data_IF_406249766049
#
_entry.id   IF_406249766049
#
_cell.length_a   1.000
_cell.length_b   1.000
_cell.length_c   1.000
_cell.angle_alpha   90.00
_cell.angle_beta   90.00
_cell.angle_gamma   90.00
#
_symmetry.space_group_name_H-M   'P 1'
#
loop_
_entity.id
_entity.type
_entity.pdbx_description
1 polymer ?
2 branched ?
3 non-polymer ?
4 non-polymer ?
5 non-polymer ?
6 water ?
#
# COMPACT_ATOMS: atom_id res chain seq x y z
N UNK A 1 2.09 26.40 3.43
CA UNK A 1 1.93 27.70 2.74
C UNK A 1 0.72 27.73 1.82
N UNK A 2 0.74 26.93 0.75
CA UNK A 2 -0.40 26.91 -0.16
C UNK A 2 -0.71 25.47 -0.53
N UNK A 3 -1.95 25.21 -0.93
CA UNK A 3 -2.36 23.87 -1.31
C UNK A 3 -1.58 23.35 -2.56
N UNK A 4 -1.20 22.08 -2.57
CA UNK A 4 -0.46 21.50 -3.69
C UNK A 4 -1.40 20.99 -4.81
N UNK A 5 -0.97 21.12 -6.06
CA UNK A 5 -1.71 20.71 -7.25
C UNK A 5 -0.89 19.80 -8.14
N UNK A 6 -1.52 18.70 -8.57
CA UNK A 6 -0.90 17.69 -9.45
C UNK A 6 -0.72 18.32 -10.81
N UNK A 7 0.38 19.04 -10.98
CA UNK A 7 0.71 19.79 -12.19
C UNK A 7 1.66 19.13 -13.21
N UNK A 8 2.44 18.15 -12.77
CA UNK A 8 3.40 17.50 -13.63
C UNK A 8 2.93 16.13 -14.10
N UNK A 9 3.80 15.47 -14.89
CA UNK A 9 3.53 14.15 -15.38
C UNK A 9 4.60 13.20 -14.86
N UNK A 10 4.51 11.92 -15.19
CA UNK A 10 5.49 10.94 -14.73
C UNK A 10 6.71 10.95 -15.60
N UNK A 11 7.88 10.91 -14.99
CA UNK A 11 9.13 10.86 -15.75
C UNK A 11 9.14 9.47 -16.40
N UNK A 12 10.00 9.27 -17.39
CA UNK A 12 10.05 7.96 -18.00
C UNK A 12 10.93 7.02 -17.14
N UNK A 13 10.43 5.81 -16.94
CA UNK A 13 11.11 4.81 -16.12
C UNK A 13 11.84 3.81 -16.97
N UNK A 14 13.17 3.76 -16.83
CA UNK A 14 13.99 2.83 -17.60
C UNK A 14 14.68 1.83 -16.65
N UNK A 15 14.49 2.05 -15.36
CA UNK A 15 15.01 1.19 -14.29
C UNK A 15 14.70 1.78 -12.88
N UNK A 16 15.10 1.08 -11.82
CA UNK A 16 14.84 1.51 -10.44
C UNK A 16 16.12 1.50 -9.59
N UNK A 17 16.30 2.49 -8.69
CA UNK A 17 17.49 2.55 -7.81
C UNK A 17 17.04 2.47 -6.35
N UNK A 18 17.88 1.98 -5.42
CA UNK A 18 17.46 1.94 -4.00
C UNK A 18 17.26 3.35 -3.48
N UNK A 19 16.21 3.48 -2.67
CA UNK A 19 15.83 4.73 -2.04
C UNK A 19 16.09 4.55 -0.55
N UNK A 20 15.44 3.57 0.07
CA UNK A 20 15.63 3.35 1.50
C UNK A 20 15.55 1.91 1.98
N UNK A 21 16.16 1.62 3.11
CA UNK A 21 16.12 0.26 3.66
C UNK A 21 16.25 0.34 5.18
N UNK A 22 15.38 -0.41 5.84
CA UNK A 22 15.27 -0.51 7.28
C UNK A 22 16.31 -1.35 8.03
N UNK A 23 16.35 -2.65 7.68
CA UNK A 23 17.22 -3.66 8.33
C UNK A 23 16.71 -3.80 9.79
N UNK A 24 15.40 -3.66 9.98
CA UNK A 24 14.78 -3.71 11.30
C UNK A 24 14.86 -5.00 12.14
N UNK A 25 14.61 -6.15 11.52
CA UNK A 25 14.65 -7.46 12.17
C UNK A 25 16.08 -7.86 12.52
N UNK A 26 17.06 -7.45 11.70
CA UNK A 26 18.48 -7.73 11.96
C UNK A 26 18.90 -6.99 13.22
N UNK A 27 18.54 -5.72 13.28
CA UNK A 27 18.86 -4.84 14.40
C UNK A 27 18.01 -5.11 15.65
N UNK A 28 16.74 -5.48 15.43
CA UNK A 28 15.83 -5.74 16.52
C UNK A 28 16.22 -6.90 17.40
N UNK A 29 17.18 -7.72 16.92
CA UNK A 29 17.69 -8.88 17.65
C UNK A 29 18.38 -8.41 18.95
N UNK A 30 18.97 -7.22 18.91
CA UNK A 30 19.69 -6.68 20.05
C UNK A 30 19.33 -5.21 20.32
N UNK A 31 18.06 -4.85 20.12
CA UNK A 31 17.64 -3.47 20.35
C UNK A 31 16.17 -3.33 20.70
N UNK A 32 15.79 -2.12 21.12
CA UNK A 32 14.42 -1.83 21.49
C UNK A 32 13.62 -1.35 20.27
N UNK A 33 13.39 -2.31 19.37
CA UNK A 33 12.65 -2.11 18.13
C UNK A 33 11.23 -2.68 18.30
N UNK A 34 10.25 -1.96 17.77
CA UNK A 34 8.84 -2.33 17.85
C UNK A 34 8.32 -3.34 16.80
N UNK A 35 7.55 -4.34 17.24
CA UNK A 35 6.93 -5.31 16.34
C UNK A 35 5.89 -4.52 15.52
N UNK A 36 5.99 -4.53 14.18
CA UNK A 36 5.04 -3.79 13.31
C UNK A 36 4.58 -4.68 12.17
N UNK A 37 3.75 -4.10 11.30
CA UNK A 37 3.27 -4.72 10.05
C UNK A 37 2.51 -3.64 9.27
N UNK A 38 2.03 -3.98 8.07
CA UNK A 38 1.27 -3.06 7.21
C UNK A 38 1.91 -1.66 7.06
N UNK A 39 3.17 -1.58 6.58
CA UNK A 39 3.85 -0.31 6.40
C UNK A 39 3.64 0.44 5.11
N UNK A 40 4.28 1.60 5.05
CA UNK A 40 4.29 2.47 3.90
C UNK A 40 5.23 3.65 4.11
N UNK A 41 5.36 4.51 3.09
CA UNK A 41 6.22 5.69 3.13
C UNK A 41 5.32 6.89 2.74
N UNK A 42 5.61 8.08 3.26
CA UNK A 42 4.81 9.27 2.95
C UNK A 42 5.64 10.55 3.06
N UNK A 43 5.54 11.45 2.07
CA UNK A 43 6.32 12.70 2.08
C UNK A 43 5.59 13.96 2.56
N UNK A 44 6.40 14.88 3.08
CA UNK A 44 5.96 16.17 3.56
C UNK A 44 6.69 17.15 2.66
N UNK A 45 6.48 18.44 2.87
CA UNK A 45 7.22 19.34 1.99
C UNK A 45 8.72 19.34 2.30
N UNK A 46 9.09 19.03 3.55
CA UNK A 46 10.50 19.02 3.97
C UNK A 46 11.22 17.69 4.26
N UNK A 47 10.49 16.61 4.56
CA UNK A 47 11.09 15.30 4.81
C UNK A 47 10.10 14.16 4.49
N UNK A 48 10.62 12.98 4.14
CA UNK A 48 9.78 11.79 3.86
C UNK A 48 10.03 10.81 5.00
N UNK A 49 8.97 10.25 5.58
CA UNK A 49 9.11 9.31 6.71
C UNK A 49 8.57 7.88 6.39
N UNK A 50 8.89 6.90 7.26
CA UNK A 50 8.42 5.51 7.13
C UNK A 50 7.18 5.45 8.05
N UNK A 51 6.19 4.59 7.73
CA UNK A 51 4.94 4.44 8.50
C UNK A 51 4.62 2.95 8.74
N UNK A 52 3.91 2.65 9.81
CA UNK A 52 3.53 1.28 10.14
C UNK A 52 2.49 1.19 11.26
N UNK A 53 1.89 0.01 11.38
CA UNK A 53 0.88 -0.27 12.41
C UNK A 53 1.61 -1.12 13.45
N UNK A 54 1.91 -0.49 14.57
CA UNK A 54 2.59 -1.10 15.70
C UNK A 54 1.67 -2.12 16.38
N UNK A 55 2.29 -3.01 17.17
CA UNK A 55 1.58 -4.06 17.94
C UNK A 55 1.74 -3.78 19.44
N UNK A 56 2.45 -2.71 19.79
CA UNK A 56 2.62 -2.35 21.20
C UNK A 56 3.52 -3.25 22.03
N UNK A 57 4.68 -3.58 21.48
CA UNK A 57 5.67 -4.48 22.10
C UNK A 57 6.94 -4.48 21.28
N UNK A 58 8.05 -4.82 21.95
CA UNK A 58 9.34 -4.97 21.28
C UNK A 58 9.44 -6.45 20.83
N UNK A 59 10.23 -6.68 19.76
CA UNK A 59 10.41 -8.02 19.20
C UNK A 59 10.93 -9.02 20.21
N UNK A 60 11.97 -8.64 20.95
CA UNK A 60 12.58 -9.53 21.95
C UNK A 60 11.74 -9.63 23.23
N UNK A 61 10.73 -8.78 23.33
CA UNK A 61 9.83 -8.76 24.47
C UNK A 61 8.85 -9.90 24.52
N UNK A 62 8.45 -10.30 25.73
CA UNK A 62 7.49 -11.40 25.95
C UNK A 62 6.13 -11.24 25.25
N UNK A 63 5.61 -10.02 25.19
CA UNK A 63 4.29 -9.75 24.58
C UNK A 63 4.23 -9.92 23.06
N UNK A 64 5.31 -10.44 22.49
CA UNK A 64 5.44 -10.67 21.05
C UNK A 64 4.86 -12.03 20.66
N UNK A 65 4.57 -12.86 21.66
CA UNK A 65 3.97 -14.19 21.48
C UNK A 65 2.49 -13.91 21.22
N UNK A 66 2.02 -14.21 20.02
CA UNK A 66 0.61 -13.95 19.71
C UNK A 66 0.36 -12.75 18.80
N UNK A 67 1.42 -12.15 18.29
CA UNK A 67 1.29 -11.00 17.41
C UNK A 67 0.93 -11.39 16.00
N UNK A 68 0.34 -12.56 15.85
CA UNK A 68 -0.09 -13.03 14.55
C UNK A 68 -1.50 -12.44 14.27
N UNK A 69 -2.20 -12.00 15.32
CA UNK A 69 -3.54 -11.40 15.16
C UNK A 69 -3.47 -9.96 14.63
N UNK A 70 -4.54 -9.50 13.97
CA UNK A 70 -4.54 -8.16 13.36
C UNK A 70 -5.23 -7.02 14.10
N UNK A 71 -6.38 -7.30 14.69
CA UNK A 71 -7.11 -6.26 15.40
C UNK A 71 -7.01 -6.36 16.91
N UNK A 72 -6.44 -5.35 17.57
CA UNK A 72 -6.32 -5.31 19.03
C UNK A 72 -6.22 -3.89 19.59
N UNK A 73 -6.62 -3.72 20.85
CA UNK A 73 -6.59 -2.43 21.56
C UNK A 73 -5.17 -1.86 21.73
N UNK A 74 -4.13 -2.65 21.41
CA UNK A 74 -2.75 -2.22 21.59
C UNK A 74 -1.93 -1.83 20.34
N UNK A 75 -2.62 -1.59 19.21
CA UNK A 75 -2.00 -1.18 17.94
C UNK A 75 -2.08 0.32 17.76
N UNK A 76 -1.23 0.90 16.92
CA UNK A 76 -1.26 2.35 16.69
C UNK A 76 -0.56 2.75 15.39
N UNK A 77 -0.87 3.92 14.85
CA UNK A 77 -0.18 4.38 13.63
C UNK A 77 1.02 5.21 14.07
N UNK A 78 2.22 4.74 13.76
CA UNK A 78 3.47 5.45 14.12
C UNK A 78 4.30 5.83 12.87
N UNK A 79 5.19 6.80 13.05
CA UNK A 79 6.10 7.24 11.99
C UNK A 79 7.50 7.47 12.58
N UNK A 80 8.51 7.26 11.75
CA UNK A 80 9.89 7.42 12.16
C UNK A 80 10.77 7.89 10.99
N UNK A 81 12.03 8.29 11.29
CA UNK A 81 12.97 8.76 10.28
C UNK A 81 13.40 7.72 9.20
N UNK A 82 13.51 8.19 7.96
CA UNK A 82 13.84 7.36 6.79
C UNK A 82 15.10 6.49 6.88
N UNK A 83 14.90 5.17 6.73
CA UNK A 83 15.95 4.13 6.74
C UNK A 83 16.51 3.80 8.13
N UNK A 84 15.75 4.16 9.16
CA UNK A 84 16.10 3.89 10.55
C UNK A 84 15.01 2.91 11.00
N UNK A 85 15.25 2.13 12.07
CA UNK A 85 14.22 1.18 12.52
C UNK A 85 13.15 1.79 13.41
N UNK A 86 11.96 1.13 13.49
CA UNK A 86 10.87 1.64 14.32
C UNK A 86 11.27 1.41 15.78
N UNK A 87 12.06 2.34 16.29
CA UNK A 87 12.56 2.29 17.66
C UNK A 87 11.55 2.85 18.63
N UNK A 88 11.62 2.33 19.86
CA UNK A 88 10.75 2.74 20.93
C UNK A 88 10.98 4.18 21.35
N UNK A 89 12.22 4.65 21.22
CA UNK A 89 12.61 6.00 21.63
C UNK A 89 12.60 7.08 20.53
N UNK A 90 12.48 6.67 19.27
CA UNK A 90 12.49 7.62 18.15
C UNK A 90 11.21 7.69 17.32
N UNK A 91 10.19 6.96 17.77
CA UNK A 91 8.92 6.91 17.08
C UNK A 91 7.88 7.90 17.55
N UNK A 92 7.08 8.35 16.59
CA UNK A 92 6.02 9.31 16.82
C UNK A 92 4.67 8.68 16.46
N UNK A 93 3.72 8.77 17.40
CA UNK A 93 2.37 8.23 17.22
C UNK A 93 1.40 9.23 16.55
N UNK A 94 0.77 8.78 15.48
CA UNK A 94 -0.17 9.60 14.72
C UNK A 94 -1.62 9.50 15.24
N UNK A 95 -2.09 8.26 15.48
CA UNK A 95 -3.43 8.00 16.00
C UNK A 95 -3.54 6.55 16.43
N UNK A 96 -4.61 6.24 17.18
CA UNK A 96 -4.88 4.89 17.69
C UNK A 96 -5.82 4.06 16.79
N UNK A 97 -5.36 2.92 16.30
CA UNK A 97 -6.18 2.07 15.44
C UNK A 97 -5.47 0.90 14.79
N UNK A 98 -6.23 0.00 14.16
CA UNK A 98 -5.70 -1.20 13.47
C UNK A 98 -5.82 -1.17 11.93
N UNK A 99 -6.09 0.00 11.36
CA UNK A 99 -6.24 0.20 9.90
C UNK A 99 -6.01 1.69 9.65
N UNK A 100 -5.37 2.06 8.55
CA UNK A 100 -5.08 3.49 8.36
C UNK A 100 -4.68 4.03 6.98
N UNK A 101 -4.52 5.35 6.95
CA UNK A 101 -4.07 6.12 5.78
C UNK A 101 -3.63 7.52 6.26
N UNK A 102 -2.82 8.19 5.44
CA UNK A 102 -2.28 9.52 5.80
C UNK A 102 -1.71 10.24 4.57
N UNK A 103 -1.73 11.58 4.61
CA UNK A 103 -1.21 12.38 3.50
C UNK A 103 -1.18 13.86 3.86
N UNK A 104 -0.19 14.56 3.33
CA UNK A 104 0.02 16.00 3.53
C UNK A 104 -0.61 16.72 2.34
N UNK A 105 -1.15 17.93 2.52
CA UNK A 105 -1.76 18.64 1.38
C UNK A 105 -1.06 19.94 0.87
N UNK A 106 0.08 20.26 1.44
CA UNK A 106 0.78 21.45 1.01
C UNK A 106 0.80 22.34 2.22
N UNK A 107 -0.30 22.34 2.96
CA UNK A 107 -0.39 23.11 4.18
C UNK A 107 -0.07 22.21 5.38
N UNK A 108 -0.98 21.28 5.71
CA UNK A 108 -0.76 20.36 6.83
C UNK A 108 -1.12 18.89 6.46
N UNK A 109 -0.99 17.97 7.40
CA UNK A 109 -1.26 16.57 7.16
C UNK A 109 -2.51 16.02 7.83
N UNK A 110 -3.20 15.13 7.12
CA UNK A 110 -4.42 14.46 7.58
C UNK A 110 -4.12 12.98 7.79
N UNK A 111 -4.55 12.47 8.93
CA UNK A 111 -4.34 11.06 9.27
C UNK A 111 -5.65 10.45 9.72
N UNK A 112 -5.87 9.20 9.38
CA UNK A 112 -7.11 8.52 9.74
C UNK A 112 -6.83 7.13 10.31
N UNK A 113 -7.38 6.84 11.49
CA UNK A 113 -7.22 5.53 12.14
C UNK A 113 -8.60 4.99 12.46
N UNK A 114 -8.73 3.68 12.32
CA UNK A 114 -9.96 2.95 12.57
C UNK A 114 -9.76 1.95 13.72
N UNK A 115 -10.69 1.94 14.67
CA UNK A 115 -10.62 1.03 15.82
C UNK A 115 -12.04 0.54 16.17
N UNK A 116 -12.09 -0.47 17.04
CA UNK A 116 -13.36 -0.98 17.48
C UNK A 116 -13.53 -2.46 17.27
N UNK A 117 -14.70 -3.02 17.66
CA UNK A 117 -15.07 -4.44 17.54
C UNK A 117 -15.54 -4.67 16.11
N UNK A 118 -15.82 -5.92 15.76
CA UNK A 118 -16.30 -6.20 14.42
C UNK A 118 -17.75 -5.70 14.21
N UNK A 119 -18.61 -5.81 15.25
CA UNK A 119 -20.03 -5.37 15.18
C UNK A 119 -20.10 -3.89 14.93
N UNK A 120 -19.17 -3.14 15.48
CA UNK A 120 -19.17 -1.72 15.21
C UNK A 120 -17.95 -0.87 15.49
N UNK A 121 -17.12 -0.81 14.45
CA UNK A 121 -15.90 -0.04 14.39
C UNK A 121 -16.23 1.42 14.02
N UNK A 122 -15.23 2.28 13.98
CA UNK A 122 -15.40 3.69 13.62
C UNK A 122 -14.09 4.39 13.27
N UNK A 123 -14.15 5.31 12.30
CA UNK A 123 -12.99 6.09 11.89
C UNK A 123 -13.00 7.52 12.46
N UNK A 124 -11.83 7.99 12.88
CA UNK A 124 -11.66 9.37 13.37
C UNK A 124 -10.61 10.03 12.47
N UNK A 125 -10.94 11.21 11.97
CA UNK A 125 -10.07 11.96 11.08
C UNK A 125 -9.42 13.04 11.92
N UNK A 126 -8.10 13.10 11.80
CA UNK A 126 -7.25 14.06 12.48
C UNK A 126 -6.64 15.03 11.44
N UNK A 127 -6.34 16.26 11.85
CA UNK A 127 -5.76 17.23 10.92
C UNK A 127 -4.97 18.25 11.77
N UNK A 128 -3.74 18.53 11.36
CA UNK A 128 -2.89 19.45 12.14
C UNK A 128 -2.77 18.85 13.57
N UNK A 129 -2.76 17.51 13.66
CA UNK A 129 -2.66 16.80 14.93
C UNK A 129 -3.76 16.94 15.98
N UNK A 130 -4.98 17.28 15.55
CA UNK A 130 -6.14 17.43 16.42
C UNK A 130 -7.26 16.59 15.77
N UNK A 131 -8.10 15.94 16.59
CA UNK A 131 -9.20 15.11 16.04
C UNK A 131 -10.37 15.95 15.54
N UNK A 132 -10.55 16.00 14.23
CA UNK A 132 -11.61 16.79 13.61
C UNK A 132 -12.94 16.06 13.26
N UNK A 133 -12.90 14.96 12.52
CA UNK A 133 -14.14 14.27 12.11
C UNK A 133 -14.29 12.80 12.56
N UNK A 134 -15.53 12.31 12.74
CA UNK A 134 -15.77 10.93 13.16
C UNK A 134 -16.82 10.28 12.26
N UNK A 135 -16.67 8.98 11.99
CA UNK A 135 -17.57 8.20 11.13
C UNK A 135 -17.75 6.77 11.69
N UNK A 136 -18.99 6.41 11.99
CA UNK A 136 -19.32 5.09 12.51
C UNK A 136 -19.54 4.12 11.35
N UNK A 137 -19.42 2.83 11.66
CA UNK A 137 -19.61 1.73 10.72
C UNK A 137 -20.97 1.77 10.03
N UNK A 138 -21.00 1.51 8.72
CA UNK A 138 -22.26 1.51 7.97
C UNK A 138 -22.89 0.15 7.71
N UNK A 139 -22.07 -0.83 7.38
CA UNK A 139 -22.57 -2.18 7.13
C UNK A 139 -22.23 -3.19 8.23
N UNK A 140 -21.78 -2.69 9.38
CA UNK A 140 -21.44 -3.49 10.57
C UNK A 140 -20.58 -4.77 10.46
N UNK A 141 -19.54 -4.72 9.62
CA UNK A 141 -18.62 -5.85 9.43
C UNK A 141 -17.22 -5.32 8.98
N UNK A 142 -16.35 -5.10 9.97
CA UNK A 142 -14.98 -4.58 9.80
C UNK A 142 -14.75 -3.45 8.79
N UNK A 143 -14.96 -2.22 9.25
CA UNK A 143 -14.74 -1.03 8.42
C UNK A 143 -13.23 -0.95 8.27
N UNK A 144 -12.77 -0.81 7.03
CA UNK A 144 -11.34 -0.78 6.72
C UNK A 144 -10.93 0.22 5.63
N UNK A 145 -9.62 0.47 5.50
CA UNK A 145 -9.14 1.43 4.54
C UNK A 145 -7.85 1.03 3.72
N UNK A 146 -7.23 2.01 3.07
CA UNK A 146 -6.06 1.82 2.19
C UNK A 146 -4.79 1.09 2.60
N UNK A 147 -4.26 1.38 3.81
CA UNK A 147 -3.05 0.73 4.29
C UNK A 147 -1.79 1.30 3.63
N UNK A 148 -1.99 2.45 2.96
CA UNK A 148 -0.96 3.23 2.27
C UNK A 148 -1.42 4.72 2.18
N UNK A 149 -0.57 5.63 1.69
CA UNK A 149 -0.95 7.05 1.62
C UNK A 149 -1.97 7.51 0.56
N UNK A 150 -2.69 8.58 0.88
CA UNK A 150 -3.67 9.18 -0.05
C UNK A 150 -2.96 10.25 -0.90
N UNK A 151 -3.68 10.89 -1.81
CA UNK A 151 -3.13 11.97 -2.66
C UNK A 151 -4.18 13.14 -2.61
N UNK A 152 -3.71 14.39 -2.66
CA UNK A 152 -4.59 15.56 -2.64
C UNK A 152 -4.33 16.46 -3.86
N UNK A 153 -5.33 17.24 -4.25
CA UNK A 153 -5.18 18.19 -5.35
C UNK A 153 -5.94 19.47 -4.93
N UNK A 154 -5.19 20.53 -4.66
CA UNK A 154 -5.74 21.82 -4.21
C UNK A 154 -6.66 21.70 -2.99
N UNK A 155 -6.19 20.98 -1.97
CA UNK A 155 -6.98 20.83 -0.76
C UNK A 155 -7.91 19.63 -0.63
N UNK A 156 -8.32 19.04 -1.75
CA UNK A 156 -9.21 17.89 -1.70
C UNK A 156 -8.42 16.58 -1.77
N UNK A 157 -8.72 15.67 -0.84
CA UNK A 157 -8.01 14.38 -0.74
C UNK A 157 -8.96 13.17 -0.63
N UNK A 158 -9.25 12.48 -1.73
CA UNK A 158 -10.15 11.33 -1.67
C UNK A 158 -9.56 10.12 -0.92
N UNK A 159 -10.43 9.33 -0.27
CA UNK A 159 -10.04 8.14 0.47
C UNK A 159 -11.09 7.02 0.24
N UNK A 160 -10.64 5.77 0.06
CA UNK A 160 -11.51 4.62 -0.19
C UNK A 160 -11.68 3.68 1.06
N UNK A 161 -12.94 3.44 1.43
CA UNK A 161 -13.28 2.56 2.53
C UNK A 161 -14.15 1.38 2.05
N UNK A 162 -14.17 0.32 2.85
CA UNK A 162 -14.97 -0.86 2.58
C UNK A 162 -15.53 -1.29 3.94
N UNK A 163 -16.76 -1.77 3.95
CA UNK A 163 -17.41 -2.21 5.17
C UNK A 163 -18.39 -3.31 4.75
N UNK A 164 -18.11 -4.54 5.20
CA UNK A 164 -18.91 -5.70 4.82
C UNK A 164 -17.98 -6.86 4.46
N UNK A 165 -18.56 -7.98 4.08
CA UNK A 165 -17.86 -9.22 3.69
C UNK A 165 -16.60 -9.13 2.80
N UNK A 166 -15.72 -10.10 3.02
CA UNK A 166 -14.43 -10.28 2.38
C UNK A 166 -14.45 -11.44 1.38
N UNK A 167 -15.51 -12.23 1.43
CA UNK A 167 -15.65 -13.36 0.53
C UNK A 167 -16.99 -13.26 -0.20
N UNK A 168 -17.42 -12.02 -0.41
CA UNK A 168 -18.67 -11.77 -1.10
C UNK A 168 -18.83 -10.27 -1.20
N UNK A 169 -19.94 -9.81 -1.79
CA UNK A 169 -20.33 -8.40 -2.00
C UNK A 169 -20.22 -7.50 -0.75
N UNK A 170 -19.61 -6.31 -0.88
CA UNK A 170 -19.42 -5.37 0.25
C UNK A 170 -19.95 -3.94 0.03
N UNK A 171 -19.57 -2.99 0.87
CA UNK A 171 -20.03 -1.64 0.64
C UNK A 171 -18.88 -0.65 0.62
N UNK A 172 -18.40 -0.37 -0.58
CA UNK A 172 -17.29 0.55 -0.80
C UNK A 172 -17.79 2.01 -1.03
N UNK A 173 -16.99 2.99 -0.64
CA UNK A 173 -17.38 4.39 -0.80
C UNK A 173 -16.16 5.25 -0.95
N UNK A 174 -16.23 6.26 -1.81
CA UNK A 174 -15.11 7.19 -1.94
C UNK A 174 -15.53 8.48 -1.19
N UNK A 175 -14.73 8.89 -0.20
CA UNK A 175 -14.97 10.12 0.57
C UNK A 175 -14.00 11.19 0.10
N UNK A 176 -14.48 12.44 0.11
CA UNK A 176 -13.73 13.61 -0.33
C UNK A 176 -13.61 14.56 0.86
N UNK A 177 -12.40 14.75 1.35
CA UNK A 177 -12.14 15.62 2.49
C UNK A 177 -11.39 16.90 2.09
N UNK A 178 -11.62 17.96 2.85
CA UNK A 178 -11.00 19.28 2.69
C UNK A 178 -10.83 19.84 4.12
N UNK A 179 -9.59 19.83 4.62
CA UNK A 179 -9.27 20.27 5.98
C UNK A 179 -9.95 19.41 7.04
N UNK A 180 -10.04 18.11 6.79
CA UNK A 180 -10.65 17.20 7.75
C UNK A 180 -12.17 17.14 7.73
N UNK A 181 -12.81 18.01 6.95
CA UNK A 181 -14.26 18.06 6.85
C UNK A 181 -14.74 17.28 5.63
N UNK A 182 -15.85 16.53 5.76
CA UNK A 182 -16.40 15.76 4.64
C UNK A 182 -17.07 16.73 3.65
N UNK A 183 -16.56 16.73 2.43
CA UNK A 183 -17.11 17.57 1.38
C UNK A 183 -18.25 16.82 0.74
N UNK A 184 -18.04 15.52 0.55
CA UNK A 184 -18.97 14.63 -0.12
C UNK A 184 -18.48 13.17 -0.02
N UNK A 185 -19.31 12.23 -0.46
CA UNK A 185 -18.96 10.80 -0.49
C UNK A 185 -19.93 10.18 -1.48
N UNK A 186 -19.48 9.14 -2.18
CA UNK A 186 -20.36 8.49 -3.12
C UNK A 186 -19.95 7.04 -3.13
N UNK A 187 -20.89 6.12 -3.42
CA UNK A 187 -20.64 4.68 -3.49
C UNK A 187 -19.84 4.29 -4.74
N UNK A 188 -19.29 3.08 -4.76
CA UNK A 188 -18.46 2.58 -5.87
C UNK A 188 -19.28 2.55 -7.15
N UNK A 189 -18.61 2.77 -8.28
CA UNK A 189 -19.27 2.72 -9.58
C UNK A 189 -18.31 1.98 -10.53
N UNK A 190 -18.80 1.62 -11.70
CA UNK A 190 -18.00 0.90 -12.67
C UNK A 190 -18.20 -0.59 -12.61
N UNK A 191 -17.32 -1.33 -13.26
CA UNK A 191 -17.44 -2.78 -13.33
C UNK A 191 -16.61 -3.64 -12.37
N UNK A 192 -15.95 -3.03 -11.39
CA UNK A 192 -15.15 -3.79 -10.41
C UNK A 192 -16.08 -4.43 -9.35
N UNK A 193 -15.93 -5.74 -9.11
CA UNK A 193 -16.81 -6.45 -8.16
C UNK A 193 -16.46 -6.46 -6.67
N UNK A 194 -15.17 -6.29 -6.32
CA UNK A 194 -14.74 -6.27 -4.92
C UNK A 194 -13.54 -5.33 -4.79
N UNK A 195 -13.57 -4.43 -3.80
CA UNK A 195 -12.46 -3.48 -3.60
C UNK A 195 -11.84 -3.61 -2.21
N UNK A 196 -10.52 -3.50 -2.15
CA UNK A 196 -9.78 -3.60 -0.89
C UNK A 196 -8.36 -3.07 -1.03
N UNK A 197 -7.87 -2.42 0.02
CA UNK A 197 -6.50 -1.90 0.08
C UNK A 197 -5.94 -1.19 -1.17
N UNK A 198 -6.53 -0.04 -1.48
CA UNK A 198 -6.12 0.72 -2.64
C UNK A 198 -4.75 1.41 -2.49
N UNK A 199 -3.96 1.41 -3.56
CA UNK A 199 -2.62 2.04 -3.60
C UNK A 199 -2.80 3.15 -4.66
N UNK A 200 -2.58 4.41 -4.26
CA UNK A 200 -2.83 5.57 -5.13
C UNK A 200 -1.66 6.52 -5.42
N UNK A 201 -1.72 7.21 -6.56
CA UNK A 201 -0.71 8.18 -6.99
C UNK A 201 -1.42 9.19 -7.87
N UNK A 202 -0.75 10.29 -8.20
CA UNK A 202 -1.40 11.29 -9.04
C UNK A 202 -0.48 12.12 -9.91
N UNK A 203 -1.02 12.56 -11.05
CA UNK A 203 -0.32 13.39 -12.03
C UNK A 203 -1.34 14.00 -13.00
N UNK A 204 -1.13 15.28 -13.31
CA UNK A 204 -2.01 16.04 -14.21
C UNK A 204 -3.50 16.07 -13.84
N UNK A 205 -3.78 16.37 -12.57
CA UNK A 205 -5.13 16.48 -12.03
C UNK A 205 -6.00 15.24 -12.04
N UNK A 206 -5.37 14.06 -11.97
CA UNK A 206 -6.09 12.77 -11.94
C UNK A 206 -5.48 11.79 -10.92
N UNK A 207 -6.30 10.93 -10.30
CA UNK A 207 -5.78 10.01 -9.32
C UNK A 207 -6.08 8.57 -9.72
N UNK A 208 -5.04 7.75 -9.78
CA UNK A 208 -5.21 6.34 -10.12
C UNK A 208 -4.83 5.47 -8.93
N UNK A 209 -5.72 4.55 -8.59
CA UNK A 209 -5.51 3.60 -7.50
C UNK A 209 -5.70 2.19 -8.06
N UNK A 210 -4.71 1.31 -7.88
CA UNK A 210 -4.80 -0.11 -8.29
C UNK A 210 -5.10 -0.74 -6.92
N UNK A 211 -6.15 -1.55 -6.81
CA UNK A 211 -6.54 -2.19 -5.54
C UNK A 211 -6.52 -3.73 -5.51
N UNK A 212 -7.27 -4.33 -4.58
CA UNK A 212 -7.35 -5.79 -4.38
C UNK A 212 -8.78 -6.38 -4.32
N UNK A 213 -9.01 -7.41 -5.11
CA UNK A 213 -10.27 -8.10 -5.16
C UNK A 213 -10.01 -9.36 -4.36
N UNK A 214 -10.47 -9.43 -3.12
CA UNK A 214 -10.24 -10.61 -2.27
C UNK A 214 -11.25 -11.78 -2.48
N UNK A 215 -12.35 -11.47 -3.14
CA UNK A 215 -13.44 -12.42 -3.42
C UNK A 215 -13.05 -13.48 -4.49
N UNK A 216 -12.81 -12.99 -5.71
CA UNK A 216 -12.43 -13.80 -6.86
C UNK A 216 -11.70 -12.87 -7.84
N UNK A 217 -10.66 -13.34 -8.52
CA UNK A 217 -9.97 -12.46 -9.45
C UNK A 217 -8.50 -12.25 -9.20
N UNK A 218 -7.68 -12.84 -10.05
CA UNK A 218 -6.23 -12.75 -9.96
C UNK A 218 -5.72 -11.51 -10.70
N UNK A 219 -6.58 -10.89 -11.50
CA UNK A 219 -6.22 -9.66 -12.20
C UNK A 219 -6.60 -8.60 -11.18
N UNK A 220 -6.11 -7.36 -11.31
CA UNK A 220 -6.40 -6.30 -10.32
C UNK A 220 -7.38 -5.18 -10.70
N UNK A 221 -8.22 -4.73 -9.73
CA UNK A 221 -9.20 -3.63 -9.92
C UNK A 221 -8.48 -2.30 -10.02
N UNK A 222 -9.09 -1.36 -10.71
CA UNK A 222 -8.50 -0.04 -10.87
C UNK A 222 -9.58 1.03 -10.65
N UNK A 223 -9.22 2.15 -10.02
CA UNK A 223 -10.13 3.28 -9.77
C UNK A 223 -9.44 4.59 -10.17
N UNK A 224 -10.03 5.30 -11.13
CA UNK A 224 -9.52 6.58 -11.59
C UNK A 224 -10.44 7.68 -10.99
N UNK A 225 -9.85 8.64 -10.31
CA UNK A 225 -10.62 9.72 -9.71
C UNK A 225 -10.31 11.08 -10.30
N UNK A 226 -11.35 11.94 -10.36
CA UNK A 226 -11.18 13.29 -10.86
C UNK A 226 -11.35 14.16 -9.62
N UNK A 227 -10.23 14.65 -9.05
CA UNK A 227 -10.29 15.49 -7.85
C UNK A 227 -11.05 16.80 -8.03
N UNK A 228 -11.17 17.34 -9.24
CA UNK A 228 -11.90 18.59 -9.38
C UNK A 228 -13.39 18.39 -9.47
N UNK A 229 -13.84 17.45 -10.29
CA UNK A 229 -15.28 17.21 -10.40
C UNK A 229 -15.82 16.31 -9.30
N UNK A 230 -14.95 15.61 -8.58
CA UNK A 230 -15.38 14.70 -7.53
C UNK A 230 -16.21 13.52 -8.09
N UNK A 231 -15.61 12.78 -9.04
CA UNK A 231 -16.26 11.62 -9.68
C UNK A 231 -15.25 10.50 -9.90
N UNK A 232 -15.72 9.33 -10.33
CA UNK A 232 -14.81 8.22 -10.55
C UNK A 232 -15.46 7.10 -11.39
N UNK A 233 -14.65 6.07 -11.69
CA UNK A 233 -15.00 4.84 -12.42
C UNK A 233 -14.04 3.74 -11.99
N UNK A 234 -14.40 2.50 -12.28
CA UNK A 234 -13.58 1.38 -11.89
C UNK A 234 -13.59 0.37 -13.04
N UNK A 235 -12.66 -0.60 -13.00
CA UNK A 235 -12.56 -1.67 -14.00
C UNK A 235 -11.40 -2.56 -13.59
N UNK A 236 -10.96 -3.46 -14.46
CA UNK A 236 -9.84 -4.34 -14.18
C UNK A 236 -8.70 -4.06 -15.18
N UNK A 237 -7.48 -4.48 -14.85
CA UNK A 237 -6.33 -4.34 -15.76
C UNK A 237 -6.48 -5.49 -16.75
N UNK A 238 -6.65 -5.16 -18.04
CA UNK A 238 -6.83 -6.15 -19.11
C UNK A 238 -5.75 -7.20 -19.28
N UNK A 239 -4.49 -6.75 -19.32
CA UNK A 239 -3.33 -7.64 -19.51
C UNK A 239 -3.43 -9.04 -18.91
N UNK A 240 -2.84 -10.06 -19.57
CA UNK A 240 -2.83 -11.47 -19.11
C UNK A 240 -1.72 -11.79 -18.09
N UNK A 241 -0.85 -10.81 -17.84
CA UNK A 241 0.22 -10.96 -16.85
C UNK A 241 -0.46 -10.67 -15.49
N UNK A 242 -0.92 -11.75 -14.82
CA UNK A 242 -1.63 -11.68 -13.52
C UNK A 242 -0.73 -11.25 -12.37
N UNK A 243 -1.27 -10.48 -11.42
CA UNK A 243 -0.46 -9.98 -10.31
C UNK A 243 -0.95 -10.15 -8.88
N UNK A 244 -2.02 -10.87 -8.63
CA UNK A 244 -2.44 -11.04 -7.25
C UNK A 244 -1.74 -12.29 -6.69
N UNK A 245 -1.91 -12.57 -5.40
CA UNK A 245 -1.30 -13.74 -4.79
C UNK A 245 -2.21 -14.18 -3.67
N UNK A 246 -2.59 -15.47 -3.65
CA UNK A 246 -2.19 -16.48 -4.65
C UNK A 246 -2.90 -16.32 -6.01
N UNK A 247 -2.42 -17.05 -7.00
CA UNK A 247 -2.97 -16.98 -8.36
C UNK A 247 -2.60 -18.17 -9.25
N UNK A 248 -3.34 -18.36 -10.36
CA UNK A 248 -3.05 -19.46 -11.28
C UNK A 248 -1.97 -18.92 -12.23
N UNK A 249 -1.71 -19.62 -13.32
CA UNK A 249 -0.69 -19.19 -14.26
C UNK A 249 -1.19 -18.24 -15.35
N UNK A 250 -0.23 -17.53 -15.92
CA UNK A 250 -0.52 -16.54 -16.94
C UNK A 250 -1.05 -17.16 -18.19
N UNK A 251 -2.15 -16.62 -18.74
CA UNK A 251 -2.76 -17.12 -19.96
C UNK A 251 -2.33 -16.30 -21.18
N UNK A 252 -2.97 -16.54 -22.33
CA UNK A 252 -2.66 -15.80 -23.55
C UNK A 252 -3.49 -14.51 -23.62
N UNK A 253 -4.72 -14.52 -23.12
CA UNK A 253 -5.55 -13.32 -23.16
C UNK A 253 -6.13 -13.02 -21.77
N UNK A 254 -6.43 -11.77 -21.49
CA UNK A 254 -6.96 -11.41 -20.19
C UNK A 254 -8.35 -10.80 -20.18
N UNK A 255 -8.77 -10.36 -19.00
CA UNK A 255 -10.08 -9.75 -18.82
C UNK A 255 -10.02 -8.29 -18.37
N UNK A 256 -10.78 -7.46 -19.08
CA UNK A 256 -10.88 -6.05 -18.82
C UNK A 256 -11.92 -5.59 -17.77
N UNK A 257 -13.12 -6.22 -17.78
CA UNK A 257 -14.20 -5.84 -16.86
C UNK A 257 -14.77 -6.98 -16.07
N UNK A 258 -13.98 -7.99 -15.78
CA UNK A 258 -14.49 -9.14 -15.05
C UNK A 258 -13.29 -9.80 -14.37
N UNK A 259 -13.51 -10.32 -13.15
CA UNK A 259 -12.42 -10.97 -12.43
C UNK A 259 -11.96 -12.23 -13.12
N UNK A 260 -10.67 -12.33 -13.38
CA UNK A 260 -10.13 -13.55 -13.97
C UNK A 260 -10.17 -14.60 -12.85
N UNK A 261 -10.90 -15.72 -13.05
CA UNK A 261 -11.09 -16.84 -12.11
C UNK A 261 -9.91 -17.81 -11.97
N UNK A 262 -9.78 -18.40 -10.79
CA UNK A 262 -8.68 -19.31 -10.55
C UNK A 262 -8.43 -19.61 -9.09
N UNK A 263 -8.42 -18.57 -8.25
CA UNK A 263 -8.23 -18.70 -6.80
C UNK A 263 -9.27 -17.80 -6.09
N UNK A 264 -9.75 -18.28 -4.94
CA UNK A 264 -10.75 -17.56 -4.14
C UNK A 264 -10.26 -17.17 -2.76
N UNK A 265 -11.03 -16.28 -2.15
CA UNK A 265 -10.80 -15.79 -0.81
C UNK A 265 -9.36 -15.52 -0.40
N UNK A 266 -8.63 -14.84 -1.28
CA UNK A 266 -7.28 -14.53 -0.99
C UNK A 266 -6.71 -13.53 -1.97
N UNK A 267 -5.74 -12.76 -1.47
CA UNK A 267 -5.08 -11.76 -2.27
C UNK A 267 -3.91 -11.19 -1.50
N UNK A 268 -3.43 -10.02 -1.95
CA UNK A 268 -2.32 -9.30 -1.34
C UNK A 268 -2.40 -7.85 -1.85
N UNK A 269 -1.98 -6.90 -1.04
CA UNK A 269 -1.97 -5.47 -1.43
C UNK A 269 -0.86 -5.30 -2.45
N UNK A 270 -1.16 -4.59 -3.54
CA UNK A 270 -0.17 -4.37 -4.58
C UNK A 270 -0.42 -3.03 -5.26
N UNK A 271 0.29 -2.77 -6.36
CA UNK A 271 0.14 -1.49 -7.05
C UNK A 271 0.64 -1.61 -8.47
N UNK A 272 0.61 -0.49 -9.20
CA UNK A 272 1.16 -0.40 -10.55
C UNK A 272 1.14 1.04 -11.05
N UNK A 273 1.98 1.34 -12.05
CA UNK A 273 2.03 2.66 -12.66
C UNK A 273 1.55 2.53 -14.10
N UNK A 274 0.34 3.04 -14.37
CA UNK A 274 -0.32 3.00 -15.67
C UNK A 274 -0.14 4.29 -16.47
N UNK A 275 0.69 4.22 -17.50
CA UNK A 275 1.07 5.37 -18.32
C UNK A 275 1.41 4.98 -19.79
N UNK A 276 0.47 4.29 -20.46
CA UNK A 276 0.66 3.87 -21.83
C UNK A 276 1.84 2.93 -22.05
N UNK A 277 2.83 3.35 -22.83
CA UNK A 277 4.01 2.53 -23.08
C UNK A 277 4.89 2.49 -21.79
N UNK A 278 4.79 3.57 -21.02
CA UNK A 278 5.56 3.76 -19.79
C UNK A 278 4.84 3.12 -18.58
N UNK A 279 4.35 1.90 -18.77
CA UNK A 279 3.59 1.13 -17.77
C UNK A 279 4.39 0.00 -17.11
N UNK A 280 4.33 -0.10 -15.79
CA UNK A 280 5.05 -1.13 -15.03
C UNK A 280 4.18 -1.77 -13.94
N UNK A 281 4.12 -3.11 -13.94
CA UNK A 281 3.37 -3.86 -12.95
C UNK A 281 4.37 -4.58 -11.99
N UNK A 282 4.02 -4.64 -10.72
CA UNK A 282 4.86 -5.30 -9.74
C UNK A 282 4.12 -6.55 -9.26
N UNK A 283 4.85 -7.58 -8.82
CA UNK A 283 4.23 -8.83 -8.35
C UNK A 283 5.23 -9.76 -7.68
N UNK A 284 4.73 -10.70 -6.87
CA UNK A 284 5.57 -11.70 -6.24
C UNK A 284 5.93 -12.68 -7.39
N UNK A 285 6.97 -13.48 -7.20
CA UNK A 285 7.39 -14.47 -8.20
C UNK A 285 6.58 -15.79 -8.07
N UNK A 286 6.44 -16.27 -6.83
CA UNK A 286 5.68 -17.48 -6.57
C UNK A 286 4.19 -17.20 -6.77
N UNK A 287 3.52 -18.12 -7.47
CA UNK A 287 2.10 -18.00 -7.73
C UNK A 287 1.27 -18.51 -6.53
N UNK A 288 1.93 -19.23 -5.63
CA UNK A 288 1.28 -19.82 -4.46
C UNK A 288 1.48 -19.07 -3.16
N UNK A 289 2.69 -18.57 -2.93
CA UNK A 289 2.89 -17.83 -1.71
C UNK A 289 3.67 -16.55 -1.88
N UNK A 290 3.65 -15.74 -0.84
CA UNK A 290 4.32 -14.44 -0.81
C UNK A 290 5.85 -14.53 -0.77
N UNK A 291 6.50 -14.83 -1.90
CA UNK A 291 7.95 -14.89 -1.91
C UNK A 291 8.50 -14.31 -3.21
N UNK A 292 9.61 -13.58 -3.12
CA UNK A 292 10.18 -12.94 -4.28
C UNK A 292 9.39 -11.70 -4.67
N UNK A 293 9.98 -10.85 -5.49
CA UNK A 293 9.29 -9.65 -5.98
C UNK A 293 9.98 -9.22 -7.27
N UNK A 294 9.20 -8.81 -8.26
CA UNK A 294 9.73 -8.39 -9.54
C UNK A 294 8.87 -7.30 -10.17
N UNK A 295 9.50 -6.46 -10.99
CA UNK A 295 8.86 -5.36 -11.71
C UNK A 295 8.87 -5.69 -13.19
N UNK A 296 7.78 -5.39 -13.90
CA UNK A 296 7.65 -5.73 -15.31
C UNK A 296 7.09 -4.65 -16.21
N UNK A 297 7.78 -4.35 -17.31
CA UNK A 297 7.30 -3.34 -18.25
C UNK A 297 6.36 -4.06 -19.22
N UNK A 298 5.07 -3.72 -19.11
CA UNK A 298 4.01 -4.29 -19.95
C UNK A 298 3.26 -3.13 -20.61
N UNK A 299 3.70 -2.72 -21.82
CA UNK A 299 3.04 -1.62 -22.52
C UNK A 299 1.51 -1.71 -22.74
N UNK A 300 0.79 -0.67 -22.33
CA UNK A 300 -0.66 -0.58 -22.48
C UNK A 300 -1.47 -1.64 -21.75
N UNK A 301 -0.97 -2.07 -20.60
CA UNK A 301 -1.58 -3.11 -19.77
C UNK A 301 -3.10 -3.00 -19.50
N UNK A 302 -3.49 -1.82 -19.03
CA UNK A 302 -4.88 -1.51 -18.67
C UNK A 302 -5.88 -1.61 -19.84
N UNK A 303 -5.43 -1.35 -21.05
CA UNK A 303 -6.33 -1.39 -22.20
C UNK A 303 -6.11 -2.51 -23.22
N UNK A 304 -4.99 -3.19 -23.12
CA UNK A 304 -4.66 -4.25 -24.06
C UNK A 304 -4.71 -5.62 -23.38
N UNK A 305 -5.70 -6.46 -23.71
CA UNK A 305 -5.83 -7.75 -23.05
C UNK A 305 -4.95 -8.87 -23.58
N UNK A 306 -3.83 -8.50 -24.17
CA UNK A 306 -2.88 -9.45 -24.73
C UNK A 306 -1.45 -9.04 -24.45
N UNK A 307 -1.29 -7.84 -23.88
CA UNK A 307 0.02 -7.29 -23.58
C UNK A 307 0.92 -8.25 -22.78
N UNK A 308 2.20 -8.26 -23.14
CA UNK A 308 3.19 -9.14 -22.49
C UNK A 308 4.51 -8.36 -22.22
N UNK A 309 5.36 -8.87 -21.30
CA UNK A 309 6.64 -8.27 -20.90
C UNK A 309 7.70 -7.88 -21.96
N UNK A 310 8.19 -6.66 -21.82
CA UNK A 310 9.19 -6.04 -22.66
C UNK A 310 10.55 -5.90 -21.95
N UNK A 311 10.51 -5.69 -20.64
CA UNK A 311 11.71 -5.49 -19.86
C UNK A 311 11.33 -5.80 -18.43
N UNK A 312 12.30 -6.07 -17.59
CA UNK A 312 11.99 -6.39 -16.20
C UNK A 312 13.18 -6.19 -15.29
N UNK A 313 12.92 -6.30 -13.99
CA UNK A 313 13.95 -6.16 -12.97
C UNK A 313 13.51 -6.86 -11.68
N UNK A 314 14.44 -7.63 -11.14
CA UNK A 314 14.30 -8.43 -9.94
C UNK A 314 14.58 -7.59 -8.71
N UNK A 315 13.72 -7.68 -7.71
CA UNK A 315 13.88 -6.88 -6.50
C UNK A 315 14.26 -7.76 -5.31
N UNK A 316 13.57 -8.89 -5.13
CA UNK A 316 13.82 -9.85 -4.04
C UNK A 316 13.80 -11.22 -4.67
N UNK A 317 14.78 -12.09 -4.39
CA UNK A 317 14.80 -13.43 -5.00
C UNK A 317 13.66 -14.30 -4.47
N UNK A 318 13.32 -15.34 -5.23
CA UNK A 318 12.22 -16.23 -4.84
C UNK A 318 12.47 -17.09 -3.61
N UNK A 319 13.70 -17.10 -3.13
CA UNK A 319 14.03 -17.86 -1.94
C UNK A 319 13.82 -16.94 -0.72
N UNK A 320 13.46 -15.68 -1.01
CA UNK A 320 13.26 -14.71 0.04
C UNK A 320 11.83 -14.21 0.09
N UNK A 321 11.35 -14.08 1.32
CA UNK A 321 10.01 -13.61 1.62
C UNK A 321 9.79 -12.13 1.27
N UNK A 322 8.54 -11.77 1.04
CA UNK A 322 8.16 -10.40 0.77
C UNK A 322 6.83 -10.14 1.52
N UNK A 323 5.83 -9.62 0.83
CA UNK A 323 4.56 -9.33 1.47
C UNK A 323 3.90 -8.22 0.68
N UNK A 324 3.35 -7.24 1.38
CA UNK A 324 2.66 -6.10 0.78
C UNK A 324 3.59 -5.16 0.00
N UNK A 325 3.00 -4.31 -0.83
CA UNK A 325 3.74 -3.32 -1.62
C UNK A 325 2.75 -2.22 -1.99
N UNK A 326 3.24 -0.98 -2.09
CA UNK A 326 2.38 0.14 -2.39
C UNK A 326 3.11 1.29 -3.07
N UNK A 327 2.37 2.32 -3.51
CA UNK A 327 2.94 3.49 -4.19
C UNK A 327 3.06 4.80 -3.40
N UNK A 328 4.04 5.63 -3.78
CA UNK A 328 4.28 6.97 -3.21
C UNK A 328 5.19 7.74 -4.16
N UNK A 329 5.17 9.06 -4.04
CA UNK A 329 5.99 9.98 -4.83
C UNK A 329 6.25 11.27 -4.03
N UNK A 330 7.35 11.92 -4.32
CA UNK A 330 7.73 13.17 -3.65
C UNK A 330 7.20 14.37 -4.47
N UNK A 331 5.97 14.77 -4.18
CA UNK A 331 5.30 15.86 -4.87
C UNK A 331 5.98 17.23 -4.73
N UNK A 332 6.92 17.33 -3.80
CA UNK A 332 7.64 18.58 -3.58
C UNK A 332 9.10 18.63 -4.07
N UNK A 333 9.50 17.66 -4.89
CA UNK A 333 10.85 17.62 -5.44
C UNK A 333 10.97 18.47 -6.68
N UNK A 334 12.18 18.97 -6.93
CA UNK A 334 12.47 19.82 -8.08
C UNK A 334 12.58 19.01 -9.37
N UNK A 335 12.08 19.57 -10.47
CA UNK A 335 12.14 18.85 -11.72
C UNK A 335 10.95 19.24 -12.58
N UNK A 336 10.75 18.53 -13.68
CA UNK A 336 9.65 18.82 -14.57
C UNK A 336 8.70 17.67 -14.61
N UNK A 337 9.00 16.62 -13.85
CA UNK A 337 8.12 15.46 -13.80
C UNK A 337 8.14 14.83 -12.42
N UNK A 338 7.30 13.81 -12.25
CA UNK A 338 7.19 13.10 -11.00
C UNK A 338 7.95 11.80 -11.11
N UNK A 339 8.91 11.62 -10.21
CA UNK A 339 9.72 10.41 -10.15
C UNK A 339 8.94 9.42 -9.27
N UNK A 340 8.56 8.29 -9.85
CA UNK A 340 7.76 7.26 -9.20
C UNK A 340 8.54 6.34 -8.26
N UNK A 341 7.96 6.02 -7.10
CA UNK A 341 8.61 5.14 -6.11
C UNK A 341 7.61 4.05 -5.63
N UNK A 342 8.10 3.08 -4.85
CA UNK A 342 7.28 2.00 -4.29
C UNK A 342 8.02 1.35 -3.11
N UNK A 343 7.28 0.62 -2.27
CA UNK A 343 7.90 -0.06 -1.13
C UNK A 343 7.40 -1.50 -1.11
N UNK A 344 8.20 -2.38 -0.50
CA UNK A 344 7.85 -3.79 -0.36
C UNK A 344 8.06 -4.19 1.12
N UNK A 345 7.03 -4.76 1.70
CA UNK A 345 7.08 -5.22 3.08
C UNK A 345 7.73 -6.60 3.07
N UNK A 346 8.66 -6.85 3.99
CA UNK A 346 9.33 -8.14 4.06
C UNK A 346 8.93 -8.76 5.39
N UNK A 347 8.02 -9.74 5.37
CA UNK A 347 7.55 -10.38 6.59
C UNK A 347 8.44 -11.54 7.07
N UNK A 348 8.68 -11.59 8.39
CA UNK A 348 9.47 -12.63 9.06
C UNK A 348 8.61 -13.27 10.17
N UNK A 349 8.85 -14.54 10.43
CA UNK A 349 8.12 -15.25 11.47
C UNK A 349 6.93 -16.03 10.97
N UNK A 350 5.91 -16.13 11.82
CA UNK A 350 4.69 -16.83 11.48
C UNK A 350 3.93 -16.08 10.38
N UNK A 351 3.15 -16.80 9.55
CA UNK A 351 2.88 -18.24 9.56
C UNK A 351 3.97 -19.19 9.00
N UNK A 352 4.72 -18.79 7.97
CA UNK A 352 5.73 -19.67 7.39
C UNK A 352 6.94 -20.02 8.28
N UNK A 353 7.39 -19.09 9.12
CA UNK A 353 8.50 -19.37 10.03
C UNK A 353 8.00 -19.55 11.48
N UNK A 354 7.43 -20.71 11.76
CA UNK A 354 6.84 -20.97 13.06
C UNK A 354 7.63 -21.43 14.29
N UNK A 355 8.96 -21.33 14.26
CA UNK A 355 9.73 -21.69 15.45
C UNK A 355 9.70 -20.48 16.41
N UNK A 356 9.19 -19.35 15.89
CA UNK A 356 9.07 -18.11 16.64
C UNK A 356 7.60 -17.86 16.84
N UNK A 357 7.28 -17.20 17.93
CA UNK A 357 5.89 -16.91 18.27
C UNK A 357 5.34 -15.57 17.81
N UNK A 358 6.20 -14.76 17.22
CA UNK A 358 5.82 -13.44 16.69
C UNK A 358 5.74 -13.37 15.15
N UNK A 359 5.39 -12.18 14.68
CA UNK A 359 5.31 -11.87 13.26
C UNK A 359 5.71 -10.39 13.10
N UNK A 360 6.71 -10.10 12.29
CA UNK A 360 7.11 -8.72 12.11
C UNK A 360 7.62 -8.49 10.67
N UNK A 361 8.07 -7.26 10.35
CA UNK A 361 8.53 -6.96 9.00
C UNK A 361 9.71 -6.00 8.88
N UNK A 362 10.20 -5.88 7.65
CA UNK A 362 11.36 -5.06 7.27
C UNK A 362 10.90 -4.21 6.07
N UNK A 363 11.70 -3.23 5.65
CA UNK A 363 11.29 -2.40 4.52
C UNK A 363 12.45 -2.16 3.57
N UNK A 364 12.13 -2.12 2.28
CA UNK A 364 13.07 -1.79 1.21
C UNK A 364 12.22 -0.86 0.33
N UNK A 365 12.83 0.15 -0.24
CA UNK A 365 12.08 1.11 -1.06
C UNK A 365 12.93 1.53 -2.27
N UNK A 366 12.32 1.70 -3.44
CA UNK A 366 13.05 2.09 -4.66
C UNK A 366 12.32 3.20 -5.42
N UNK A 367 13.04 3.95 -6.24
CA UNK A 367 12.46 5.00 -7.07
C UNK A 367 12.99 4.81 -8.50
N UNK A 368 12.38 5.46 -9.49
CA UNK A 368 12.80 5.27 -10.89
C UNK A 368 13.97 6.10 -11.38
N UNK A 369 14.64 5.64 -12.44
CA UNK A 369 15.79 6.36 -13.02
C UNK A 369 15.57 6.36 -14.53
N UNK A 370 16.17 7.31 -15.26
CA UNK A 370 16.03 7.40 -16.74
C UNK A 370 17.14 6.68 -17.51
N UNK A 371 18.08 6.12 -16.74
CA UNK A 371 19.21 5.37 -17.25
C UNK A 371 18.84 3.90 -17.11
N UNK A 372 19.72 3.01 -17.55
CA UNK A 372 19.46 1.58 -17.42
C UNK A 372 20.50 1.06 -16.46
N UNK A 373 20.20 1.20 -15.16
CA UNK A 373 21.09 0.77 -14.10
C UNK A 373 21.10 -0.75 -13.89
N UNK A 374 22.18 -1.22 -13.26
CA UNK A 374 22.35 -2.62 -12.95
C UNK A 374 21.43 -3.02 -11.79
N UNK A 375 21.08 -4.29 -11.68
CA UNK A 375 20.18 -4.73 -10.61
C UNK A 375 20.91 -5.57 -9.53
N UNK A 376 20.29 -5.66 -8.37
CA UNK A 376 20.77 -6.41 -7.18
C UNK A 376 19.50 -6.76 -6.39
N UNK A 377 19.55 -7.83 -5.60
CA UNK A 377 18.38 -8.22 -4.82
C UNK A 377 18.54 -7.75 -3.39
N UNK A 378 17.42 -7.37 -2.78
CA UNK A 378 17.42 -6.79 -1.45
C UNK A 378 16.59 -7.51 -0.39
N UNK A 379 17.16 -8.56 0.24
CA UNK A 379 16.46 -9.33 1.28
C UNK A 379 16.43 -8.61 2.64
N UNK A 380 15.77 -9.20 3.64
CA UNK A 380 15.73 -8.62 4.96
C UNK A 380 17.08 -8.78 5.70
N UNK A 381 17.66 -9.98 5.69
CA UNK A 381 18.95 -10.19 6.34
C UNK A 381 19.04 -11.06 7.60
N UNK A 382 18.05 -10.94 8.46
CA UNK A 382 17.99 -11.68 9.73
C UNK A 382 18.03 -13.21 9.65
N UNK A 383 18.67 -13.81 10.64
CA UNK A 383 18.77 -15.25 10.79
C UNK A 383 17.79 -15.61 11.93
N UNK A 384 16.67 -16.25 11.57
CA UNK A 384 15.65 -16.64 12.56
C UNK A 384 16.24 -17.43 13.71
N UNK A 385 17.20 -18.31 13.42
CA UNK A 385 17.82 -19.11 14.47
C UNK A 385 18.56 -18.37 15.59
N UNK A 386 18.86 -17.08 15.40
CA UNK A 386 19.53 -16.29 16.42
C UNK A 386 18.46 -15.85 17.43
N UNK A 387 17.20 -16.14 17.12
CA UNK A 387 16.07 -15.76 17.99
C UNK A 387 15.56 -16.95 18.79
N UNK A 388 16.22 -18.11 18.63
CA UNK A 388 15.82 -19.31 19.34
C UNK A 388 16.67 -19.50 20.59
#
# INVERSE_FOLDING_TARGET
RDFNNLTKGLCTINSWHIYGKDNAVRIGEDSDVLVTREPYVSCDPDECRFYALSQGTTIRGKHSNGTIHDRSQYRALISWPLSSPPTVYNSRVECIGWSSTSCHDGKTRMSICISGPNNNASAVIWYNRRPVTEINTWARNILRTQESECVCHNGVCPVVFTDGSATGPAETRIYYFKEGKILKWEPLAGTAKHIEECSCYGERAEITCTCRDNWQGSNRPVIRIDPVAMTHTSQYICSPVLTDNPRPNDPTVGKCNDPYPGNNNNGVKGFSYLDGVNTWLGRTISIALRSGYEMLKVPNALTDDKSKPTQGQTIVLNTDWSGYSGSFMDYWAEGECYRACFYVELIRGRPKEDKVWWTSNSIVSMCSSTEFLGQWDWPDGAKIEYFL
#
